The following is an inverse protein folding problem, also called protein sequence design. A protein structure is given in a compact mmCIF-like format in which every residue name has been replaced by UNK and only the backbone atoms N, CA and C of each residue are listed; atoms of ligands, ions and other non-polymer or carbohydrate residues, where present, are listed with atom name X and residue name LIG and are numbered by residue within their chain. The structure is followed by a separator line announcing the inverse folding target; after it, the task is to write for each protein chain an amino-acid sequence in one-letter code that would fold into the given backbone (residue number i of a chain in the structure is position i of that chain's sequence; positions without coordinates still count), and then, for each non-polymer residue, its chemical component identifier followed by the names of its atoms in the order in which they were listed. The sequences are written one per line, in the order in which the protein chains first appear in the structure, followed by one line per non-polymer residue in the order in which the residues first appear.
data_IF_471976946063
#
_entry.id   IF_471976946063
#
_cell.length_a   1.000
_cell.length_b   1.000
_cell.length_c   1.000
_cell.angle_alpha   90.00
_cell.angle_beta   90.00
_cell.angle_gamma   90.00
#
_symmetry.space_group_name_H-M   'P 1'
#
loop_
_entity.id
_entity.type
_entity.pdbx_description
1 polymer ?
#
# COMPACT_ATOMS: atom_id res chain seq x y z
N UNK A 1 10.76 -9.11 10.35
CA UNK A 1 12.19 -8.55 8.92
C UNK A 1 12.91 -8.29 9.91
N UNK A 2 14.17 -8.44 9.74
CA UNK A 2 15.63 -8.31 10.28
C UNK A 2 15.46 -6.73 10.09
N UNK A 3 16.31 -5.89 11.34
CA UNK A 3 15.94 -4.48 10.97
C UNK A 3 17.28 -4.45 9.77
N UNK A 4 18.15 -5.41 9.12
CA UNK A 4 19.01 -5.56 8.03
C UNK A 4 18.27 -4.83 7.04
N UNK A 5 17.12 -4.95 6.33
CA UNK A 5 16.69 -5.15 5.20
C UNK A 5 15.81 -3.69 4.70
N UNK A 6 15.37 -2.55 6.12
CA UNK A 6 15.07 -1.44 5.98
C UNK A 6 16.45 -0.98 6.11
N UNK A 7 17.09 -1.35 7.43
CA UNK A 7 18.28 -0.33 7.27
C UNK A 7 19.17 0.15 6.02
N UNK A 8 19.38 -1.20 4.63
CA UNK A 8 20.05 -1.15 3.88
C UNK A 8 19.28 0.04 2.34
N UNK A 9 17.96 -0.21 2.63
CA UNK A 9 16.93 0.57 1.85
C UNK A 9 17.12 1.71 2.14
N UNK A 10 17.05 2.11 3.52
CA UNK A 10 17.19 3.54 3.71
C UNK A 10 18.85 4.39 3.17
N UNK A 11 19.79 3.32 3.63
CA UNK A 11 20.86 3.13 3.28
C UNK A 11 21.14 4.02 1.65
N UNK A 12 20.69 3.28 1.08
CA UNK A 12 20.22 3.44 -0.90
C UNK A 12 19.68 4.23 -0.84
N UNK A 13 19.01 4.98 -0.34
CA UNK A 13 17.78 6.05 -0.66
C UNK A 13 18.58 7.19 -0.15
N UNK A 14 19.31 7.48 1.51
CA UNK A 14 20.05 8.35 2.27
C UNK A 14 21.53 8.74 0.51
N UNK A 15 22.28 7.54 0.21
CA UNK A 15 23.07 7.62 -0.77
C UNK A 15 22.20 8.12 -1.92
N UNK A 16 21.52 8.03 -2.67
CA UNK A 16 20.96 8.61 -3.98
C UNK A 16 20.21 10.14 -3.61
N UNK A 17 20.21 10.35 -2.66
CA UNK A 17 18.69 11.45 -2.20
C UNK A 17 18.79 13.04 -2.73
N UNK A 18 20.32 13.42 -2.96
CA UNK A 18 20.59 14.77 -3.59
C UNK A 18 20.11 14.49 -5.11
N UNK A 19 20.30 13.42 -6.17
CA UNK A 19 20.59 12.99 -7.03
C UNK A 19 19.55 12.00 -7.46
N UNK A 20 17.91 12.15 -7.03
CA UNK A 20 16.50 11.60 -7.23
C UNK A 20 15.89 12.94 -8.55
N UNK A 21 15.43 11.98 -9.01
CA UNK A 21 14.99 12.56 -10.31
C UNK A 21 13.75 13.13 -9.82
N UNK A 22 12.90 14.01 -9.99
CA UNK A 22 11.26 14.48 -9.86
C UNK A 22 10.48 12.89 -10.11
N UNK A 23 9.89 12.94 -9.11
CA UNK A 23 8.69 11.17 -8.51
C UNK A 23 8.17 11.60 -10.16
N UNK A 24 8.15 10.05 -10.94
CA UNK A 24 7.37 9.84 -12.27
C UNK A 24 5.92 9.63 -12.27
N UNK A 25 5.84 9.36 -10.84
CA UNK A 25 4.62 8.82 -10.27
C UNK A 25 3.32 10.26 -10.31
N UNK A 26 1.97 9.74 -11.57
CA UNK A 26 1.22 11.02 -11.83
C UNK A 26 0.14 10.40 -10.57
N UNK A 27 -0.41 11.14 -9.93
CA UNK A 27 -1.77 11.47 -9.19
C UNK A 27 -2.78 12.02 -9.75
N UNK A 28 -3.94 11.83 -10.14
CA UNK A 28 -5.37 12.38 -10.32
C UNK A 28 -5.61 13.71 -9.38
N UNK A 29 -5.86 14.70 -9.65
CA UNK A 29 -6.04 15.91 -9.54
C UNK A 29 -7.63 15.68 -8.69
N UNK A 30 -7.22 15.95 -7.32
CA UNK A 30 -8.68 16.44 -6.78
C UNK A 30 -8.88 17.47 -6.74
N UNK A 31 -9.67 18.27 -7.43
CA UNK A 31 -10.41 19.65 -7.48
C UNK A 31 -10.86 20.49 -6.18
N UNK A 32 -11.37 19.04 -5.55
CA UNK A 32 -12.38 19.34 -4.31
C UNK A 32 -10.95 20.24 -3.15
N UNK A 33 -10.33 20.12 -3.18
CA UNK A 33 -8.90 20.16 -1.90
C UNK A 33 -8.66 21.66 -2.00
N UNK A 34 -8.89 22.65 -2.36
CA UNK A 34 -8.71 23.86 -2.68
C UNK A 34 -8.82 24.80 -2.21
N UNK A 35 -10.56 25.00 -1.63
CA UNK A 35 -11.34 25.89 -1.17
C UNK A 35 -11.82 26.12 0.31
N UNK A 36 -11.86 24.73 1.53
CA UNK A 36 -12.45 24.60 2.29
C UNK A 36 -11.64 23.56 3.66
N UNK A 37 -11.07 24.65 4.49
CA UNK A 37 -10.66 24.28 5.81
C UNK A 37 -10.18 22.78 5.52
N UNK A 38 -8.96 22.44 6.41
CA UNK A 38 -8.24 21.01 7.12
C UNK A 38 -8.32 20.20 6.43
N UNK A 39 -8.72 19.72 5.06
CA UNK A 39 -8.69 18.72 4.22
C UNK A 39 -7.36 18.16 4.24
N UNK A 40 -6.94 16.99 4.59
CA UNK A 40 -4.73 16.38 4.14
C UNK A 40 -5.35 15.51 3.02
N UNK A 41 -4.50 15.73 1.81
CA UNK A 41 -4.37 15.09 0.95
C UNK A 41 -3.56 13.69 1.11
N UNK A 42 -4.15 12.36 1.21
CA UNK A 42 -3.07 11.34 0.85
C UNK A 42 -2.46 11.13 -0.64
N UNK A 43 -1.38 11.14 -0.84
CA UNK A 43 -0.65 10.73 -2.23
C UNK A 43 -0.99 8.41 -2.07
N UNK A 44 -2.03 8.20 -2.87
CA UNK A 44 -2.19 6.80 -2.75
C UNK A 44 -1.45 6.02 -4.59
N UNK A 45 -0.53 4.87 -3.86
CA UNK A 45 0.35 4.71 -5.79
C UNK A 45 0.11 3.09 -5.49
N UNK A 46 -1.08 3.04 -6.65
CA UNK A 46 -1.30 1.94 -6.80
C UNK A 46 0.10 1.12 -7.95
N UNK A 47 1.14 -0.06 -7.10
CA UNK A 47 1.88 -0.88 -8.18
C UNK A 47 1.27 -1.35 -8.56
N UNK A 48 1.70 -1.57 -10.43
CA UNK A 48 1.16 -2.64 -11.51
C UNK A 48 2.63 -3.35 -11.84
N UNK A 49 2.89 -4.48 -12.22
CA UNK A 49 3.93 -4.76 -13.28
C UNK A 49 4.15 -5.06 -14.60
N UNK A 50 2.75 -4.37 -15.10
CA UNK A 50 2.53 -4.27 -16.26
C UNK A 50 1.73 -3.96 -16.72
N UNK A 51 0.76 -2.93 -17.39
CA UNK A 51 -0.12 -2.19 -18.15
C UNK A 51 -0.88 -3.52 -18.93
N UNK A 52 -0.22 -4.43 -20.06
CA UNK A 52 -0.46 -5.73 -20.29
C UNK A 52 -0.70 -7.05 -19.42
N UNK A 53 -1.69 -7.69 -20.32
CA UNK A 53 -2.33 -9.05 -19.02
C UNK A 53 -0.90 -9.58 -19.11
N UNK A 54 -0.16 -9.80 -17.55
CA UNK A 54 0.76 -10.62 -16.99
C UNK A 54 0.15 -11.11 -15.59
N UNK A 55 0.82 -12.45 -15.11
CA UNK A 55 1.11 -13.16 -14.08
C UNK A 55 1.35 -11.80 -13.15
N UNK A 56 0.41 -12.24 -11.93
CA UNK A 56 0.79 -11.49 -10.74
C UNK A 56 0.23 -9.87 -10.45
N UNK A 57 -0.55 -9.52 -11.11
CA UNK A 57 -1.51 -8.51 -11.53
C UNK A 57 -3.07 -8.18 -10.46
N UNK A 58 -2.92 -7.35 -10.20
CA UNK A 58 -4.50 -6.73 -9.57
C UNK A 58 -5.37 -6.71 -10.81
N UNK A 59 -6.49 -7.01 -11.48
CA UNK A 59 -7.30 -7.24 -12.26
C UNK A 59 -7.82 -5.96 -12.41
N UNK A 60 -8.50 -5.25 -11.38
CA UNK A 60 -9.19 -4.66 -10.88
C UNK A 60 -8.53 -2.82 -10.57
N UNK A 61 -7.40 -2.55 -11.24
CA UNK A 61 -6.78 -1.45 -10.39
C UNK A 61 -7.51 -0.39 -11.15
N UNK A 62 -7.77 -0.20 -12.34
CA UNK A 62 -8.98 1.28 -12.84
C UNK A 62 -9.66 1.36 -11.87
N UNK A 63 -10.84 -0.02 -11.16
CA UNK A 63 -11.56 0.41 -10.71
C UNK A 63 -11.42 0.98 -9.62
N UNK A 64 -10.16 0.54 -8.93
CA UNK A 64 -9.71 0.82 -7.57
C UNK A 64 -9.41 2.44 -7.77
N UNK A 65 -8.45 2.86 -8.53
CA UNK A 65 -7.75 4.50 -8.93
C UNK A 65 -8.91 4.85 -8.77
N UNK A 66 -10.44 4.59 -9.54
CA UNK A 66 -11.23 6.08 -9.55
C UNK A 66 -12.11 5.77 -8.26
N UNK A 67 -12.35 4.76 -7.56
CA UNK A 67 -12.82 4.62 -6.03
C UNK A 67 -12.25 5.60 -4.98
N UNK A 68 -10.82 5.11 -5.08
CA UNK A 68 -9.24 6.24 -4.48
C UNK A 68 -10.30 7.44 -4.37
N UNK A 69 -9.96 8.20 -6.07
CA UNK A 69 -10.22 9.59 -6.13
C UNK A 69 -11.46 9.84 -5.68
N UNK A 70 -12.66 9.45 -4.99
CA UNK A 70 -13.62 9.31 -4.42
C UNK A 70 -14.13 9.22 -3.18
N UNK A 71 -12.93 8.74 -2.51
CA UNK A 71 -12.25 8.25 -1.51
C UNK A 71 -12.67 9.82 -0.33
N UNK A 72 -13.07 9.78 0.91
CA UNK A 72 -13.03 10.56 1.86
C UNK A 72 -13.51 10.35 2.75
N UNK A 73 -13.06 11.03 4.58
CA UNK A 73 -13.18 10.13 4.93
C UNK A 73 -13.00 10.94 6.53
N UNK A 74 -13.60 11.18 7.85
CA UNK A 74 -13.30 12.62 8.58
C UNK A 74 -13.07 11.20 9.87
N UNK A 75 -11.93 11.65 10.58
CA UNK A 75 -11.33 11.11 11.42
C UNK A 75 -12.55 11.14 12.72
N UNK A 76 -12.67 9.99 13.17
CA UNK A 76 -13.79 10.41 14.37
C UNK A 76 -13.36 10.76 15.85
N UNK A 77 -11.52 10.80 15.88
CA UNK A 77 -11.40 11.43 17.03
C UNK A 77 -10.80 12.62 16.97
N UNK A 78 -10.31 13.53 15.69
CA UNK A 78 -10.08 14.86 15.37
C UNK A 78 -10.37 15.24 14.57
N UNK A 79 -11.21 14.74 14.15
CA UNK A 79 -12.23 15.83 13.14
C UNK A 79 -11.67 15.88 11.65
N UNK A 80 -10.37 15.60 11.82
CA UNK A 80 -9.46 15.96 10.15
C UNK A 80 -9.89 15.11 9.87
N UNK A 81 -10.55 16.21 7.92
CA UNK A 81 -11.24 15.55 7.29
C UNK A 81 -9.89 15.10 6.33
N UNK A 82 -10.28 13.93 5.76
CA UNK A 82 -8.85 12.97 4.53
C UNK A 82 -9.73 12.91 3.33
N UNK A 83 -8.77 13.20 2.08
CA UNK A 83 -9.33 12.89 0.66
C UNK A 83 -7.98 11.76 0.39
N UNK A 84 -8.39 11.37 -0.90
CA UNK A 84 -7.18 10.48 -1.46
C UNK A 84 -6.46 11.38 -3.07
N UNK A 85 -5.66 11.48 -3.41
CA UNK A 85 -4.90 11.51 -4.53
C UNK A 85 -4.61 10.04 -4.99
N UNK A 86 -4.93 9.42 -6.34
CA UNK A 86 -4.62 8.55 -6.59
C UNK A 86 -4.10 7.91 -7.97
N UNK A 87 -2.86 7.35 -7.81
CA UNK A 87 -1.62 7.48 -9.33
C UNK A 87 -1.16 5.50 -9.26
N UNK A 88 -1.12 5.32 -10.56
CA UNK A 88 -0.66 3.93 -10.85
C UNK A 88 0.82 3.99 -11.09
N UNK A 89 1.56 3.11 -11.07
CA UNK A 89 2.78 3.38 -11.58
C UNK A 89 3.52 2.20 -11.59
N UNK A 90 4.34 1.63 -12.42
CA UNK A 90 4.98 0.56 -13.31
C UNK A 90 6.30 0.61 -12.80
N UNK A 91 6.71 0.16 -12.13
CA UNK A 91 8.63 0.31 -11.71
C UNK A 91 9.01 -0.29 -12.83
N UNK A 92 10.31 0.42 -13.32
CA UNK A 92 11.01 0.09 -14.81
C UNK A 92 12.23 -0.29 -13.79
N UNK A 93 13.71 -0.35 -14.72
CA UNK A 93 14.92 -0.62 -14.62
C UNK A 93 15.62 0.15 -13.82
N UNK A 94 14.85 1.66 -13.62
CA UNK A 94 15.93 2.69 -12.94
C UNK A 94 15.52 2.78 -11.90
N UNK A 95 16.14 2.34 -10.88
CA UNK A 95 16.37 1.88 -9.64
C UNK A 95 15.90 4.03 -8.94
N UNK A 96 16.42 4.94 -9.46
CA UNK A 96 16.43 6.13 -8.95
C UNK A 96 14.85 6.94 -8.88
N UNK A 97 14.24 6.39 -10.28
CA UNK A 97 12.86 7.04 -10.87
C UNK A 97 11.99 6.20 -9.42
N UNK A 98 12.25 4.58 -9.62
CA UNK A 98 11.49 4.06 -8.61
C UNK A 98 11.47 4.18 -7.20
N UNK A 99 12.83 4.95 -6.93
CA UNK A 99 12.77 5.19 -5.30
C UNK A 99 11.77 6.78 -5.38
N UNK A 100 11.76 7.67 -6.45
CA UNK A 100 11.74 8.39 -6.34
C UNK A 100 9.78 8.51 -6.49
N UNK A 101 9.31 7.62 -7.18
CA UNK A 101 7.87 6.91 -6.88
C UNK A 101 7.40 6.73 -5.98
N UNK A 102 7.96 5.73 -5.33
CA UNK A 102 7.77 5.28 -3.77
C UNK A 102 7.61 6.03 -2.72
N UNK A 103 8.53 7.12 -2.48
CA UNK A 103 8.64 8.25 -1.80
C UNK A 103 8.00 9.70 -1.91
N UNK A 104 7.12 9.72 -3.31
CA UNK A 104 5.62 10.87 -3.27
C UNK A 104 5.06 10.17 -2.60
N UNK A 105 4.87 8.56 -2.31
CA UNK A 105 3.20 8.46 -2.03
C UNK A 105 3.29 8.65 -0.28
N UNK A 106 2.25 8.57 0.30
CA UNK A 106 2.19 8.29 1.75
C UNK A 106 1.48 6.53 1.72
N UNK A 107 1.11 5.92 0.58
CA UNK A 107 0.68 4.63 0.98
C UNK A 107 0.75 4.15 -0.32
N UNK A 108 1.58 2.93 -0.54
CA UNK A 108 1.88 2.01 -1.66
C UNK A 108 1.14 0.58 -1.46
N UNK A 109 0.29 0.73 -2.56
CA UNK A 109 -0.66 -0.99 -2.64
C UNK A 109 -0.11 -1.56 -3.96
N UNK A 110 0.14 -2.85 -3.34
CA UNK A 110 0.68 -3.68 -5.14
C UNK A 110 0.54 -5.15 -4.29
N UNK A 111 0.34 -6.16 -5.65
CA UNK A 111 0.52 -7.66 -5.07
C UNK A 111 2.22 -7.93 -4.77
N UNK A 112 1.96 -8.99 -3.60
CA UNK A 112 3.25 -9.54 -3.30
C UNK A 112 3.99 -9.72 -4.07
N UNK A 113 5.84 -9.94 -4.19
CA UNK A 113 6.64 -9.59 -4.80
C UNK A 113 7.66 -8.85 -5.29
N UNK A 114 8.19 -9.31 -6.14
CA UNK A 114 9.12 -7.82 -6.16
C UNK A 114 9.23 -6.69 -6.66
N UNK A 115 7.78 -6.41 -7.29
CA UNK A 115 6.79 -5.34 -7.71
C UNK A 115 7.09 -4.76 -5.97
N UNK A 116 6.79 -5.11 -5.25
CA UNK A 116 6.76 -4.82 -3.69
C UNK A 116 8.20 -4.18 -3.21
N UNK A 117 9.04 -4.61 -3.68
CA UNK A 117 10.00 -4.80 -2.80
C UNK A 117 10.82 -3.19 -3.10
N UNK A 118 10.13 -2.43 -3.90
CA UNK A 118 10.57 -0.74 -4.20
C UNK A 118 9.41 0.01 -2.99
N UNK A 119 8.37 -0.51 -2.13
CA UNK A 119 7.82 0.02 -1.05
C UNK A 119 9.10 0.46 0.17
N UNK A 120 10.01 -0.80 -0.10
CA UNK A 120 11.06 -0.77 1.19
C UNK A 120 11.98 0.74 1.17
N UNK A 121 11.90 1.59 0.10
CA UNK A 121 12.95 2.66 -0.05
C UNK A 121 11.66 4.42 0.26
N UNK A 122 10.12 3.91 0.72
CA UNK A 122 8.99 4.83 1.19
C UNK A 122 9.49 5.26 1.90
N UNK A 123 9.71 6.90 2.36
CA UNK A 123 9.37 7.76 3.72
C UNK A 123 8.97 7.01 4.42
N UNK A 124 9.90 7.36 6.06
CA UNK A 124 9.41 6.81 7.16
C UNK A 124 8.21 7.29 7.91
N UNK A 125 6.96 6.42 7.95
CA UNK A 125 5.61 6.77 8.15
C UNK A 125 4.76 6.93 6.94
N UNK A 126 5.14 6.42 5.74
CA UNK A 126 4.24 5.90 5.07
C UNK A 126 3.92 4.34 5.28
N UNK A 127 2.81 4.08 4.62
CA UNK A 127 1.81 3.16 4.63
C UNK A 127 2.33 1.87 3.64
N UNK A 128 2.23 0.62 3.71
CA UNK A 128 2.51 -0.55 2.72
C UNK A 128 1.33 -1.29 2.85
N UNK A 129 0.51 -1.59 1.64
CA UNK A 129 -0.22 -2.83 1.79
C UNK A 129 0.17 -3.77 1.02
N UNK A 130 0.30 -5.12 1.29
CA UNK A 130 0.65 -5.71 0.83
C UNK A 130 -0.46 -7.12 0.89
N UNK A 131 -0.71 -7.54 -0.31
CA UNK A 131 -1.42 -8.80 -0.52
C UNK A 131 -0.52 -9.87 -0.05
N UNK A 132 -1.15 -10.88 0.64
CA UNK A 132 -0.52 -12.32 0.51
C UNK A 132 -1.11 -13.23 0.36
N UNK A 133 -0.53 -13.72 -0.68
CA UNK A 133 -1.27 -15.41 -0.74
C UNK A 133 -1.62 -16.27 0.27
N UNK A 134 -2.58 -16.64 0.12
CA UNK A 134 -4.17 -17.33 1.27
C UNK A 134 -3.29 -18.62 1.83
N UNK A 135 -1.63 -18.94 1.73
CA UNK A 135 -1.06 -20.20 1.90
C UNK A 135 -0.16 -20.10 2.52
N UNK A 136 -0.28 -19.89 4.58
CA UNK A 136 0.65 -19.88 5.31
C UNK A 136 1.92 -21.25 5.04
N UNK A 137 1.55 -22.10 4.47
CA UNK A 137 2.17 -23.13 4.33
C UNK A 137 2.95 -23.28 2.70
N UNK A 138 3.18 -22.48 1.80
CA UNK A 138 3.33 -22.64 0.27
C UNK A 138 4.65 -22.47 0.44
N UNK A 139 5.18 -21.50 1.35
CA UNK A 139 6.77 -21.15 0.88
C UNK A 139 7.91 -21.71 0.72
N UNK A 140 7.33 -23.23 1.43
CA UNK A 140 8.19 -24.45 1.29
C UNK A 140 8.40 -25.21 -0.21
N UNK A 141 9.19 -24.78 -1.15
CA UNK A 141 9.55 -25.21 -2.51
C UNK A 141 8.20 -25.07 -3.26
N UNK A 142 8.18 -24.25 -4.23
CA UNK A 142 7.35 -24.07 -5.02
C UNK A 142 7.18 -25.08 -7.02
N UNK A 143 7.14 -25.73 -6.38
CA UNK A 143 6.20 -26.67 -7.67
C UNK A 143 4.65 -26.82 -7.84
N UNK A 144 4.24 -27.15 -9.24
CA UNK A 144 2.75 -27.73 -9.28
C UNK A 144 1.65 -26.37 -8.29
N UNK A 145 0.57 -26.47 -8.11
CA UNK A 145 -0.63 -25.63 -8.11
C UNK A 145 -0.23 -24.62 -6.84
N UNK A 146 0.56 -24.69 -5.82
CA UNK A 146 1.20 -24.03 -5.18
C UNK A 146 1.64 -22.25 -5.78
N UNK A 147 2.82 -22.49 -6.88
CA UNK A 147 2.80 -21.75 -7.40
C UNK A 147 2.23 -21.14 -8.93
N UNK A 148 1.02 -21.90 -9.29
CA UNK A 148 -0.02 -21.48 -10.04
C UNK A 148 -1.02 -19.97 -8.83
N UNK A 149 -1.35 -20.72 -7.79
CA UNK A 149 -1.90 -19.65 -6.82
C UNK A 149 -1.09 -18.47 -6.78
N UNK A 150 0.41 -18.47 -6.14
CA UNK A 150 1.08 -17.57 -6.58
C UNK A 150 1.31 -16.87 -7.21
N UNK A 151 1.30 -17.36 -8.60
CA UNK A 151 1.21 -16.95 -10.18
C UNK A 151 -0.27 -16.00 -10.67
N UNK A 152 -1.09 -16.42 -10.27
CA UNK A 152 -2.40 -15.70 -10.19
C UNK A 152 -2.63 -14.38 -10.10
N UNK A 153 -3.47 -13.88 -11.35
CA UNK A 153 -3.81 -12.41 -11.01
C UNK A 153 -5.23 -12.83 -10.24
N UNK A 154 -5.64 -11.12 -9.32
CA UNK A 154 -6.22 -11.14 -8.01
C UNK A 154 -7.51 -10.34 -8.25
N UNK A 155 -8.39 -10.09 -7.92
CA UNK A 155 -8.89 -8.83 -7.77
C UNK A 155 -9.24 -8.55 -6.52
N UNK A 156 -8.77 -7.31 -5.93
CA UNK A 156 -8.60 -6.65 -4.73
C UNK A 156 -9.82 -5.84 -4.40
N UNK A 157 -10.54 -6.20 -3.27
CA UNK A 157 -11.83 -6.02 -2.98
C UNK A 157 -11.81 -4.08 -2.56
N UNK A 158 -12.48 -3.07 -2.89
CA UNK A 158 -12.45 -1.55 -2.35
C UNK A 158 -12.22 -1.45 -1.04
N UNK A 159 -13.38 -2.09 -0.37
CA UNK A 159 -13.70 -2.10 1.18
C UNK A 159 -12.10 -2.52 1.87
N UNK A 160 -11.69 -3.28 1.49
CA UNK A 160 -9.83 -3.59 1.98
C UNK A 160 -8.66 -2.63 1.78
N UNK A 161 -8.90 -1.64 0.74
CA UNK A 161 -8.56 -0.47 0.34
C UNK A 161 -8.72 0.53 1.24
N UNK A 162 -9.87 0.74 1.40
CA UNK A 162 -10.58 1.95 1.91
C UNK A 162 -10.04 1.75 3.91
N UNK A 163 -10.57 0.48 4.09
CA UNK A 163 -10.05 0.36 5.70
C UNK A 163 -8.30 0.51 5.88
N UNK A 164 -7.34 0.40 5.00
CA UNK A 164 -6.31 1.07 4.90
C UNK A 164 -6.26 2.31 5.01
N UNK A 165 -6.77 2.94 4.16
CA UNK A 165 -6.65 3.83 4.11
C UNK A 165 -7.24 5.02 5.42
N UNK A 166 -8.41 4.63 5.80
CA UNK A 166 -9.17 5.22 6.98
C UNK A 166 -7.63 4.59 8.20
N UNK A 167 -7.08 3.89 8.34
CA UNK A 167 -6.46 3.97 9.33
C UNK A 167 -5.05 4.76 9.03
N UNK A 168 -4.73 4.42 8.14
CA UNK A 168 -3.54 5.20 8.23
C UNK A 168 -3.69 6.66 8.21
N UNK A 169 -5.20 7.22 8.24
CA UNK A 169 -5.59 8.55 8.24
C UNK A 169 -5.42 8.77 9.55
N UNK A 170 -6.16 7.90 10.58
CA UNK A 170 -6.25 7.75 11.90
C UNK A 170 -4.58 7.82 12.41
N UNK A 171 -3.81 6.74 12.07
CA UNK A 171 -2.87 7.36 12.29
C UNK A 171 -1.91 9.06 11.65
N UNK A 172 -2.00 9.30 11.47
CA UNK A 172 -1.80 10.31 10.58
C UNK A 172 -2.44 11.86 11.41
N UNK A 173 -3.46 11.57 11.46
CA UNK A 173 -4.84 12.18 12.40
C UNK A 173 -3.97 12.47 14.02
N UNK A 174 -3.69 10.89 14.86
CA UNK A 174 -2.80 11.16 15.99
C UNK A 174 -1.45 11.57 16.33
N UNK A 175 -0.61 12.24 15.12
CA UNK A 175 0.01 13.02 15.28
C UNK A 175 1.43 12.48 14.12
N UNK A 176 1.46 10.99 13.44
CA UNK A 176 1.98 10.47 12.18
C UNK A 176 3.15 9.59 13.00
N UNK A 177 4.12 9.92 13.02
CA UNK A 177 5.37 8.47 13.22
C UNK A 177 5.22 8.13 14.39
N UNK A 178 5.26 8.84 15.61
CA UNK A 178 5.01 8.66 16.75
C UNK A 178 3.75 7.60 16.93
N UNK A 179 2.71 7.79 16.47
CA UNK A 179 1.77 7.56 16.95
C UNK A 179 1.71 5.98 16.51
N UNK A 180 2.56 5.66 14.94
CA UNK A 180 2.79 4.72 14.30
C UNK A 180 3.15 3.70 14.96
N UNK A 181 4.67 4.47 15.78
CA UNK A 181 5.61 3.69 16.52
C UNK A 181 4.35 3.09 18.15
N UNK A 182 3.43 3.79 18.38
CA UNK A 182 3.45 3.10 19.85
C UNK A 182 2.37 2.15 19.60
N UNK A 183 1.53 2.48 17.96
CA UNK A 183 0.68 1.19 17.94
C UNK A 183 1.45 0.20 17.14
N UNK A 184 2.64 0.44 17.00
CA UNK A 184 3.03 -0.76 16.43
C UNK A 184 4.36 -1.55 17.94
N UNK A 185 4.33 -0.83 19.22
CA UNK A 185 5.00 -1.40 20.24
C UNK A 185 4.01 -2.21 20.74
N UNK A 186 2.31 -1.69 20.71
CA UNK A 186 0.87 -2.70 21.27
C UNK A 186 0.54 -3.38 20.57
N UNK A 187 1.30 -4.35 18.84
CA UNK A 187 1.14 -5.33 18.29
C UNK A 187 -0.72 -4.32 17.45
N UNK A 188 -0.57 -3.48 17.87
CA UNK A 188 -1.74 -2.75 17.02
C UNK A 188 -1.15 -2.36 15.39
N UNK A 189 0.19 -2.36 15.13
CA UNK A 189 0.47 -1.63 14.34
C UNK A 189 0.06 -2.35 12.77
N UNK A 190 -0.41 -1.27 11.94
CA UNK A 190 -1.59 -1.80 10.68
C UNK A 190 -0.35 -2.16 9.91
N UNK A 191 -0.39 -3.62 9.44
CA UNK A 191 0.17 -4.33 8.29
C UNK A 191 -0.69 -4.96 7.71
N UNK A 192 -1.79 -4.60 6.98
CA UNK A 192 -2.64 -5.30 6.15
C UNK A 192 -2.25 -6.81 5.26
N UNK A 193 -2.25 -7.19 5.95
CA UNK A 193 -2.40 -8.72 4.80
C UNK A 193 -3.59 -9.20 4.11
N UNK A 194 -4.15 -8.73 2.90
CA UNK A 194 -5.42 -9.10 2.16
C UNK A 194 -4.77 -10.78 1.78
N UNK A 195 -5.66 -11.51 2.32
CA UNK A 195 -5.18 -12.96 1.68
C UNK A 195 -6.84 -13.19 0.94
N UNK A 196 -6.23 -13.38 -0.64
CA UNK A 196 -7.36 -13.50 -1.49
C UNK A 196 -8.02 -15.11 -1.58
N UNK A 197 -8.08 -15.30 -0.32
CA UNK A 197 -9.07 -16.66 -0.23
C UNK A 197 -10.62 -16.10 -0.47
N UNK A 198 -11.11 -16.78 -1.64
CA UNK A 198 -12.71 -16.24 -1.96
C UNK A 198 -13.70 -15.70 -0.98
N UNK A 199 -13.45 -14.41 -1.19
CA UNK A 199 -14.70 -13.80 -0.20
C UNK A 199 -16.12 -14.41 -0.89
N UNK A 200 -16.37 -14.83 -0.33
CA UNK A 200 -18.10 -15.39 -0.28
C UNK A 200 -19.10 -14.87 -0.55
N UNK A 201 -19.93 -14.50 -1.34
CA UNK A 201 -21.27 -13.48 -1.43
C UNK A 201 -21.84 -13.36 0.15
N UNK A 202 -21.50 -12.48 0.59
CA UNK A 202 -22.37 -12.19 2.20
C UNK A 202 -21.65 -12.83 3.36
N UNK A 203 -19.92 -12.88 3.21
CA UNK A 203 -19.23 -13.02 4.03
C UNK A 203 -18.90 -11.54 4.82
N UNK A 204 -18.93 -11.58 5.84
CA UNK A 204 -18.53 -9.81 6.56
C UNK A 204 -16.87 -9.80 6.41
N UNK A 205 -16.60 -8.02 6.41
CA UNK A 205 -15.40 -8.64 6.69
C UNK A 205 -14.64 -8.67 8.16
N UNK A 206 -15.77 -8.73 9.24
CA UNK A 206 -14.82 -9.41 10.86
C UNK A 206 -13.93 -10.49 10.53
N UNK A 207 -14.43 -11.40 9.71
CA UNK A 207 -13.99 -12.70 9.50
C UNK A 207 -12.36 -12.86 8.94
N UNK A 208 -12.16 -11.72 7.89
CA UNK A 208 -10.89 -10.93 7.11
C UNK A 208 -9.91 -11.22 8.04
N UNK A 209 -10.25 -10.22 9.03
CA UNK A 209 -9.03 -9.59 10.23
C UNK A 209 -7.83 -10.48 10.96
N UNK A 210 -8.70 -12.06 11.20
CA UNK A 210 -7.97 -12.58 12.08
C UNK A 210 -7.00 -13.72 11.06
N UNK A 211 -6.44 -13.20 10.31
CA UNK A 211 -4.94 -13.37 9.75
C UNK A 211 -3.83 -11.95 9.23
N UNK A 212 -4.08 -10.90 9.33
CA UNK A 212 -3.09 -9.84 9.69
C UNK A 212 -2.04 -9.94 10.70
N UNK A 213 -0.58 -10.21 10.13
CA UNK A 213 0.50 -10.75 10.86
C UNK A 213 1.47 -9.34 10.74
N UNK A 214 1.82 -8.25 12.02
CA UNK A 214 2.65 -7.68 11.72
C UNK A 214 4.19 -8.01 11.39
N UNK A 215 4.73 -7.86 10.23
CA UNK A 215 5.67 -8.15 9.81
C UNK A 215 7.09 -7.49 10.34
N UNK A 216 7.72 -7.79 11.52
CA UNK A 216 8.96 -6.88 12.17
C UNK A 216 9.89 -6.36 10.94
#
# INVERSE_FOLDING_TARGET
MSASLLQAAQFIVRHYQSSLPASPAKYGSTAAASNAGSTRVLKILFITRSTEPAYRQVLNIKDLVEQCQGWRYTDPASSIQFAAECGVWQPGADLRSNIAAVRSADVVIGRHGASMANAFFMREGGARQHEVDAHPNSYKGSTGDAKKARDANVHVPWVGVAHVLEQYAGVQAAGGMPAYQERRARSDAVSYVYSGAKIQPGETWDRVKSSASCWT
#
